data_IF_005558171656
#
_entry.id   IF_005558171656
#
_cell.length_a   1.000
_cell.length_b   1.000
_cell.length_c   1.000
_cell.angle_alpha   90.00
_cell.angle_beta   90.00
_cell.angle_gamma   90.00
#
_symmetry.space_group_name_H-M   'P 1'
#
loop_
_entity.id
_entity.type
_entity.pdbx_description
1 polymer ?
#
# COMPACT_ATOMS: atom_id res chain seq x y z
N UNK A 1 -8.30 30.08 8.24
CA UNK A 1 -7.74 29.86 6.69
C UNK A 1 -6.12 30.53 6.81
N UNK A 2 -5.48 31.59 7.54
CA UNK A 2 -3.90 31.70 8.15
C UNK A 2 -3.00 30.65 7.77
N UNK A 3 -3.46 29.46 8.93
CA UNK A 3 -2.99 28.34 8.95
C UNK A 3 -2.75 28.05 7.87
N UNK A 4 -3.86 27.33 7.41
CA UNK A 4 -3.87 26.65 6.27
C UNK A 4 -2.89 27.24 4.41
N UNK A 5 -2.80 28.34 4.66
CA UNK A 5 -2.28 29.40 4.39
C UNK A 5 -1.02 29.15 4.74
N UNK A 6 -0.46 29.20 5.51
CA UNK A 6 0.93 28.30 5.93
C UNK A 6 1.74 27.63 5.71
N UNK A 7 0.93 26.27 5.23
CA UNK A 7 1.47 24.92 5.01
C UNK A 7 1.46 25.23 3.51
N UNK A 8 1.72 25.96 2.80
CA UNK A 8 1.58 25.96 1.11
C UNK A 8 3.17 25.88 0.47
N UNK A 9 3.78 25.84 1.57
CA UNK A 9 5.53 25.62 1.10
C UNK A 9 5.69 23.76 1.32
N UNK A 10 4.79 23.80 2.44
CA UNK A 10 5.41 22.32 3.21
C UNK A 10 4.59 20.81 1.85
N UNK A 11 2.88 21.27 1.60
CA UNK A 11 2.00 20.63 0.39
C UNK A 11 2.96 20.96 -0.83
N UNK A 12 3.61 22.20 -1.41
CA UNK A 12 4.33 22.28 -2.77
C UNK A 12 5.70 21.25 -2.26
N UNK A 13 6.64 21.21 -1.42
CA UNK A 13 7.87 20.23 -1.49
C UNK A 13 7.27 18.98 -1.16
N UNK A 14 6.02 18.81 -0.87
CA UNK A 14 6.01 17.58 -0.41
C UNK A 14 5.62 17.03 -1.58
N UNK A 15 4.43 17.91 -3.12
CA UNK A 15 4.84 17.22 -4.05
C UNK A 15 5.77 16.88 -4.54
N UNK A 16 6.61 18.14 -4.77
CA UNK A 16 8.25 17.85 -5.57
C UNK A 16 8.68 16.70 -5.09
N UNK A 17 8.78 16.47 -3.89
CA UNK A 17 9.46 14.88 -3.55
C UNK A 17 8.76 13.94 -3.61
N UNK A 18 7.54 13.79 -3.75
CA UNK A 18 6.49 12.68 -4.72
C UNK A 18 6.92 12.30 -6.29
N UNK A 19 6.97 13.17 -6.97
CA UNK A 19 7.35 13.62 -8.55
C UNK A 19 8.54 12.96 -8.65
N UNK A 20 9.64 13.50 -8.14
CA UNK A 20 11.32 12.87 -7.73
C UNK A 20 11.52 11.60 -7.33
N UNK A 21 10.50 11.14 -6.36
CA UNK A 21 10.51 9.68 -5.84
C UNK A 21 10.03 9.00 -6.93
N UNK A 22 8.61 9.46 -7.44
CA UNK A 22 8.46 8.80 -9.13
C UNK A 22 8.94 8.16 -9.76
N UNK A 23 10.00 9.60 -10.23
CA UNK A 23 10.77 9.36 -11.43
C UNK A 23 11.96 8.26 -10.55
N UNK A 24 12.60 8.58 -9.45
CA UNK A 24 13.63 7.26 -8.90
C UNK A 24 12.79 5.95 -8.85
N UNK A 25 11.47 5.60 -8.64
CA UNK A 25 11.05 4.37 -9.08
C UNK A 25 10.88 3.46 -10.29
N UNK A 26 10.79 4.79 -11.78
CA UNK A 26 10.85 4.30 -12.84
C UNK A 26 12.34 3.69 -13.38
N UNK A 27 12.80 4.35 -12.22
CA UNK A 27 14.78 3.98 -12.77
C UNK A 27 14.94 3.24 -12.22
N UNK A 28 14.86 2.79 -10.87
CA UNK A 28 15.50 1.86 -10.15
C UNK A 28 14.32 0.88 -9.42
N UNK A 29 13.83 -0.27 -10.06
CA UNK A 29 12.48 -0.52 -10.01
C UNK A 29 12.65 -2.09 -8.54
N UNK A 30 13.72 -2.00 -8.32
CA UNK A 30 14.72 -3.03 -7.69
C UNK A 30 14.78 -2.48 -6.22
N UNK A 31 15.33 -1.19 -6.48
CA UNK A 31 15.56 -0.33 -5.00
C UNK A 31 14.45 0.21 -4.83
N UNK A 32 13.34 0.62 -5.44
CA UNK A 32 12.35 0.92 -5.07
C UNK A 32 11.50 -0.10 -3.71
N UNK A 33 11.20 -1.67 -4.73
CA UNK A 33 10.60 -2.59 -4.12
C UNK A 33 11.39 -2.46 -2.50
N UNK A 34 12.57 -2.60 -2.75
CA UNK A 34 13.78 -2.62 -1.37
C UNK A 34 13.44 -1.57 -0.34
N UNK A 35 12.92 -0.55 -0.74
CA UNK A 35 12.39 0.51 -0.28
C UNK A 35 11.05 -0.01 0.30
N UNK A 36 10.17 -0.24 -0.13
CA UNK A 36 8.69 -0.90 0.33
C UNK A 36 8.98 -1.90 1.19
N UNK A 37 9.79 -2.70 1.29
CA UNK A 37 10.43 -3.98 2.10
C UNK A 37 10.91 -3.31 3.58
N UNK A 38 11.72 -2.54 3.34
CA UNK A 38 12.24 -1.73 4.44
C UNK A 38 11.37 -0.87 5.46
N UNK A 39 10.49 -0.28 4.37
CA UNK A 39 9.30 0.44 5.00
C UNK A 39 8.31 -0.62 5.78
N UNK A 40 7.56 -1.34 5.65
CA UNK A 40 6.98 -2.88 5.80
C UNK A 40 7.47 -3.21 6.88
N UNK A 41 8.99 -3.49 6.85
CA UNK A 41 10.14 -4.21 7.92
C UNK A 41 9.62 -3.17 9.07
N UNK A 42 9.99 -1.95 9.43
CA UNK A 42 10.50 -0.72 9.80
C UNK A 42 8.56 -0.57 10.73
N UNK A 43 7.36 -0.73 9.57
CA UNK A 43 6.40 -0.28 10.34
C UNK A 43 5.84 -1.69 10.86
N UNK A 44 6.21 -2.66 10.82
CA UNK A 44 5.89 -3.72 11.82
C UNK A 44 6.30 -3.54 13.20
N UNK A 45 7.85 -3.90 12.87
CA UNK A 45 8.61 -2.99 14.61
C UNK A 45 8.28 -2.57 15.08
N UNK A 46 7.80 -0.88 14.68
CA UNK A 46 7.06 0.17 15.42
C UNK A 46 5.43 -0.24 15.66
N UNK A 47 4.85 -0.91 15.19
CA UNK A 47 3.44 -1.29 14.91
C UNK A 47 3.12 -2.63 16.30
N UNK A 48 4.31 -3.13 16.29
CA UNK A 48 4.43 -4.43 17.11
C UNK A 48 4.68 -3.70 18.22
N UNK A 49 5.97 -3.19 18.65
CA UNK A 49 6.15 -2.53 19.97
C UNK A 49 5.30 -1.67 20.47
N UNK A 50 4.37 -1.09 20.00
CA UNK A 50 3.22 -0.10 20.14
C UNK A 50 1.97 -1.01 20.47
N UNK A 51 2.03 -2.21 20.23
CA UNK A 51 1.02 -3.21 20.51
C UNK A 51 0.94 -3.70 21.60
N UNK A 52 1.99 -4.56 21.33
CA UNK A 52 2.37 -5.18 22.87
C UNK A 52 3.11 -4.17 23.78
N UNK A 53 3.17 -2.78 23.82
CA UNK A 53 3.51 -1.95 25.35
C UNK A 53 2.46 -1.91 25.48
N UNK A 54 0.88 -1.20 24.29
CA UNK A 54 -0.55 -0.89 24.85
C UNK A 54 -1.41 -1.87 25.33
N UNK A 55 -1.01 -3.14 24.87
CA UNK A 55 -1.85 -4.66 25.63
C UNK A 55 -1.41 -5.15 26.67
N UNK A 56 0.04 -4.56 27.27
CA UNK A 56 0.78 -4.66 28.67
C UNK A 56 0.26 -3.51 29.64
N UNK A 57 -0.15 -2.38 29.04
CA UNK A 57 -0.53 -1.21 29.87
C UNK A 57 -1.75 -1.39 30.44
N UNK A 58 -2.70 -1.67 29.40
CA UNK A 58 -4.22 -1.75 29.24
C UNK A 58 -4.31 -3.16 29.58
N UNK A 59 -4.19 -3.82 30.32
CA UNK A 59 -4.24 -5.49 30.52
C UNK A 59 -5.54 -5.66 31.75
N UNK A 60 -6.09 -4.31 32.35
CA UNK A 60 -6.74 -4.54 33.33
C UNK A 60 -8.25 -4.10 32.71
N UNK A 61 -8.07 -2.95 31.70
CA UNK A 61 -9.26 -2.76 31.06
C UNK A 61 -9.59 -3.50 29.74
N UNK A 62 -8.60 -3.87 29.26
CA UNK A 62 -9.07 -4.67 27.63
C UNK A 62 -9.19 -6.50 28.33
N UNK A 63 -10.38 -6.95 27.74
CA UNK A 63 -10.69 -8.16 27.85
C UNK A 63 -10.16 -8.95 27.15
N UNK A 64 -9.23 -10.36 26.97
CA UNK A 64 -8.06 -10.57 25.87
C UNK A 64 -6.95 -10.20 25.54
N UNK A 65 -6.25 -9.13 26.49
CA UNK A 65 -5.07 -8.38 26.31
C UNK A 65 -4.14 -9.56 25.74
N UNK A 66 -4.02 -10.53 26.41
CA UNK A 66 -3.09 -11.69 25.84
C UNK A 66 -2.83 -11.31 24.28
N UNK A 67 -4.22 -11.62 23.25
CA UNK A 67 -3.86 -11.68 22.34
C UNK A 67 -3.63 -10.71 21.41
N UNK A 68 -3.52 -9.28 22.04
CA UNK A 68 -2.81 -8.00 21.48
C UNK A 68 -1.32 -8.00 21.89
N UNK A 69 -1.37 -8.86 23.24
CA UNK A 69 0.62 -8.96 23.20
C UNK A 69 0.96 -10.28 22.26
N UNK A 70 0.37 -11.50 22.19
CA UNK A 70 0.93 -11.99 21.00
C UNK A 70 1.11 -12.01 19.97
N UNK A 71 -0.16 -11.19 19.09
CA UNK A 71 0.16 -10.32 18.22
C UNK A 71 1.02 -9.37 18.06
N UNK A 72 1.08 -8.26 18.64
CA UNK A 72 2.15 -7.69 18.94
C UNK A 72 3.38 -8.31 18.30
N UNK A 73 4.40 -9.04 19.47
CA UNK A 73 5.72 -10.04 19.35
C UNK A 73 5.41 -10.65 17.85
N UNK A 74 4.69 -11.31 17.87
CA UNK A 74 4.73 -11.73 16.04
C UNK A 74 4.85 -10.50 14.97
N UNK A 75 4.40 -9.42 15.13
CA UNK A 75 4.46 -8.14 14.47
C UNK A 75 5.85 -7.71 14.72
N UNK A 76 6.53 -7.91 15.60
CA UNK A 76 8.21 -7.77 15.80
C UNK A 76 8.82 -8.31 15.47
N UNK A 77 8.63 -9.78 15.66
CA UNK A 77 9.37 -10.93 15.13
C UNK A 77 9.28 -11.02 13.66
N UNK A 78 8.27 -10.77 12.55
CA UNK A 78 8.22 -10.79 11.52
C UNK A 78 9.14 -9.23 11.01
N UNK A 79 8.90 -8.68 11.49
CA UNK A 79 9.63 -6.78 11.42
C UNK A 79 11.12 -7.21 10.99
N UNK A 80 11.50 -8.15 12.15
CA UNK A 80 13.33 -8.72 12.25
C UNK A 80 13.34 -9.17 11.32
N UNK A 81 12.73 -10.13 10.58
CA UNK A 81 12.69 -11.33 9.59
C UNK A 81 12.65 -10.46 8.39
N UNK A 82 12.14 -9.52 7.22
CA UNK A 82 12.03 -8.80 6.81
C UNK A 82 13.01 -7.94 6.42
N UNK A 83 13.34 -7.40 7.49
CA UNK A 83 14.79 -6.35 7.52
C UNK A 83 15.91 -6.82 7.96
N UNK A 84 15.94 -8.50 7.99
CA UNK A 84 17.46 -9.42 8.47
C UNK A 84 18.05 -8.97 6.78
N UNK A 85 16.97 -9.61 5.56
CA UNK A 85 17.61 -10.12 4.03
C UNK A 85 16.55 -8.89 3.67
N UNK A 86 16.50 -7.60 3.48
CA UNK A 86 15.57 -6.56 2.48
C UNK A 86 15.20 -6.84 1.46
N UNK A 87 16.72 -7.64 0.22
CA UNK A 87 16.51 -8.04 -1.07
C UNK A 87 15.82 -9.05 -0.87
N UNK A 88 15.81 -10.35 -0.24
CA UNK A 88 14.45 -11.19 -0.55
C UNK A 88 13.59 -10.99 -0.09
N UNK A 89 13.18 -10.32 1.03
CA UNK A 89 11.80 -9.58 0.92
C UNK A 89 11.42 -8.95 0.23
N UNK A 90 11.96 -7.97 -0.49
CA UNK A 90 11.37 -7.22 -2.25
C UNK A 90 11.44 -8.53 -2.88
N UNK A 91 11.66 -9.70 -2.86
CA UNK A 91 11.44 -10.68 -3.75
C UNK A 91 10.75 -11.47 -3.64
N UNK A 92 9.93 -11.55 -2.39
CA UNK A 92 8.73 -12.10 -1.79
C UNK A 92 7.42 -11.36 -2.43
N UNK A 93 7.62 -10.14 -1.61
CA UNK A 93 6.12 -9.03 -2.00
C UNK A 93 5.64 -9.44 -3.00
N UNK A 94 5.95 -9.33 -5.01
CA UNK A 94 5.23 -9.95 -5.82
C UNK A 94 4.27 -10.99 -5.74
N UNK A 95 4.65 -12.40 -4.91
CA UNK A 95 4.16 -13.52 -4.26
C UNK A 95 2.88 -12.57 -3.70
N UNK A 96 3.31 -12.42 -2.80
CA UNK A 96 2.51 -11.82 -1.52
C UNK A 96 0.98 -10.83 -2.55
N UNK A 97 1.33 -10.09 -3.28
CA UNK A 97 0.48 -9.10 -4.02
C UNK A 97 -0.03 -9.62 -5.25
N UNK A 98 0.67 -11.11 -5.85
CA UNK A 98 0.04 -11.77 -7.07
C UNK A 98 -1.54 -12.66 -6.28
N UNK A 99 -0.92 -13.23 -5.09
CA UNK A 99 -1.99 -14.05 -4.33
C UNK A 99 -2.96 -13.22 -3.97
N UNK A 100 -2.87 -12.19 -3.71
CA UNK A 100 -4.15 -11.46 -3.44
C UNK A 100 -4.40 -10.67 -3.99
N UNK A 101 -4.19 -10.16 -5.46
CA UNK A 101 -4.82 -10.24 -6.43
C UNK A 101 -5.51 -11.66 -7.22
N UNK A 102 -5.15 -12.18 -7.20
CA UNK A 102 -6.33 -13.96 -7.47
C UNK A 102 -7.47 -14.00 -6.21
N UNK A 103 -6.88 -14.05 -5.14
CA UNK A 103 -8.15 -13.94 -3.76
C UNK A 103 -9.03 -12.84 -4.22
N UNK A 104 -9.02 -11.67 -4.62
CA UNK A 104 -9.32 -10.17 -5.12
C UNK A 104 -10.34 -10.85 -6.17
N UNK A 105 -9.75 -11.57 -7.35
CA UNK A 105 -10.28 -11.80 -8.48
C UNK A 105 -11.43 -13.00 -7.98
N UNK A 106 -11.49 -13.78 -7.19
CA UNK A 106 -12.24 -14.84 -6.47
C UNK A 106 -13.27 -14.22 -5.86
N UNK A 107 -13.10 -12.86 -5.14
CA UNK A 107 -14.42 -12.56 -4.45
C UNK A 107 -15.10 -11.72 -5.53
N UNK A 108 -14.29 -11.42 -6.55
CA UNK A 108 -14.91 -10.14 -7.71
C UNK A 108 -16.22 -11.33 -8.77
N UNK A 109 -15.64 -12.53 -8.71
CA UNK A 109 -16.27 -13.47 -9.28
C UNK A 109 -17.87 -14.02 -8.83
N UNK A 110 -17.36 -13.83 -6.99
CA UNK A 110 -18.15 -14.45 -6.64
C UNK A 110 -19.61 -13.43 -6.36
N UNK A 111 -18.99 -12.09 -5.95
CA UNK A 111 -19.70 -10.90 -6.06
C UNK A 111 -20.82 -10.80 -7.58
N UNK A 112 -20.07 -11.46 -8.69
CA UNK A 112 -20.90 -10.81 -10.29
C UNK A 112 -21.37 -12.05 -10.17
N UNK A 113 -21.86 -13.38 -9.74
CA UNK A 113 -22.36 -14.50 -9.58
C UNK A 113 -24.15 -13.89 -8.86
N UNK A 114 -23.52 -12.90 -7.58
CA UNK A 114 -24.80 -12.25 -6.85
C UNK A 114 -25.28 -11.58 -7.56
N UNK A 115 -24.51 -10.33 -8.22
CA UNK A 115 -25.79 -9.37 -9.20
C UNK A 115 -25.93 -9.69 -10.14
N UNK A 116 -25.98 -11.14 -11.13
CA UNK A 116 -26.84 -11.82 -11.47
C UNK A 116 -27.98 -12.25 -11.14
N UNK A 117 -28.08 -12.57 -10.23
CA UNK A 117 -29.45 -13.17 -9.56
C UNK A 117 -30.29 -12.11 -9.55
N UNK A 118 -29.66 -10.75 -9.06
CA UNK A 118 -30.30 -9.27 -8.67
C UNK A 118 -30.79 -8.93 -10.22
N UNK A 119 -30.20 -9.09 -11.44
CA UNK A 119 -31.18 -8.43 -12.75
C UNK A 119 -29.99 -7.55 -12.66
N UNK A 120 -29.07 -7.39 -11.84
CA UNK A 120 -28.15 -6.03 -12.45
C UNK A 120 -27.58 -6.17 -13.54
N UNK A 121 -27.41 -5.11 -14.43
CA UNK A 121 -26.52 -5.57 -15.81
C UNK A 121 -25.44 -5.15 -16.31
N UNK A 122 -24.68 -4.47 -15.13
CA UNK A 122 -23.41 -4.69 -14.44
C UNK A 122 -22.96 -6.11 -14.15
N UNK A 123 -23.17 -7.20 -13.78
CA UNK A 123 -23.26 -8.51 -13.59
C UNK A 123 -21.49 -9.26 -14.74
N UNK A 124 -21.60 -9.08 -16.06
CA UNK A 124 -21.15 -9.29 -16.93
C UNK A 124 -19.61 -8.63 -17.06
N UNK A 125 -19.13 -7.32 -16.62
CA UNK A 125 -18.40 -6.14 -16.17
C UNK A 125 -17.77 -7.03 -15.36
N UNK A 126 -18.79 -7.39 -14.02
CA UNK A 126 -17.92 -7.78 -12.94
C UNK A 126 -16.73 -9.64 -13.02
N UNK A 127 -18.06 -10.03 -13.94
CA UNK A 127 -17.49 -11.60 -14.52
C UNK A 127 -15.72 -11.22 -15.19
N UNK A 128 -16.08 -10.52 -16.28
CA UNK A 128 -14.84 -10.20 -16.89
C UNK A 128 -13.62 -9.40 -16.03
N UNK A 129 -13.85 -8.88 -15.20
CA UNK A 129 -12.64 -8.24 -14.24
C UNK A 129 -12.49 -8.82 -13.41
N UNK A 130 -13.23 -9.93 -12.84
CA UNK A 130 -12.48 -11.33 -11.61
C UNK A 130 -11.74 -12.07 -12.64
N UNK A 131 -12.15 -12.42 -13.86
CA UNK A 131 -11.55 -13.38 -14.60
C UNK A 131 -10.06 -13.07 -14.87
N UNK A 132 -10.02 -11.68 -15.64
CA UNK A 132 -9.06 -11.09 -15.94
C UNK A 132 -8.26 -11.01 -14.39
N UNK A 133 -8.42 -10.41 -13.66
CA UNK A 133 -7.86 -9.96 -11.90
C UNK A 133 -6.91 -11.56 -11.97
N UNK A 134 -7.83 -12.68 -11.93
CA UNK A 134 -6.69 -13.95 -11.21
C UNK A 134 -5.71 -14.56 -12.46
N UNK A 135 -6.19 -14.11 -13.61
CA UNK A 135 -5.07 -14.44 -14.40
C UNK A 135 -3.84 -13.75 -14.52
N UNK A 136 -4.07 -11.86 -14.34
CA UNK A 136 -2.98 -11.26 -13.58
C UNK A 136 -2.17 -11.23 -12.52
N UNK A 137 -2.83 -12.19 -11.62
CA UNK A 137 -2.53 -12.64 -9.84
C UNK A 137 -1.44 -13.96 -10.52
N UNK A 138 -1.82 -14.71 -11.64
CA UNK A 138 -1.45 -15.96 -11.85
C UNK A 138 0.03 -15.57 -12.26
N UNK A 139 0.29 -15.06 -13.30
CA UNK A 139 1.12 -14.10 -14.19
C UNK A 139 1.98 -13.75 -13.21
N UNK A 140 1.54 -12.53 -12.32
CA UNK A 140 2.32 -12.12 -11.30
C UNK A 140 3.32 -13.39 -10.10
N UNK A 141 2.30 -14.03 -9.54
CA UNK A 141 3.46 -15.32 -8.92
C UNK A 141 3.87 -15.72 -9.10
N UNK A 142 3.67 -16.47 -10.72
CA UNK A 142 4.61 -17.25 -10.95
C UNK A 142 5.72 -16.75 -11.70
N UNK A 143 5.81 -15.50 -11.93
CA UNK A 143 7.05 -14.06 -12.54
C UNK A 143 7.27 -13.20 -11.84
N UNK A 144 8.38 -13.33 -10.97
CA UNK A 144 8.78 -12.34 -10.05
C UNK A 144 9.34 -11.04 -10.96
N UNK A 145 9.90 -10.56 -12.14
CA UNK A 145 9.70 -9.98 -12.97
C UNK A 145 8.52 -9.14 -13.41
N UNK A 146 7.44 -9.81 -13.95
CA UNK A 146 6.04 -9.41 -14.11
C UNK A 146 5.86 -8.49 -12.91
N UNK A 147 5.63 -9.34 -11.42
CA UNK A 147 5.58 -8.73 -10.61
C UNK A 147 6.03 -7.46 -9.85
N UNK A 148 7.25 -7.61 -10.23
CA UNK A 148 8.25 -6.38 -10.01
C UNK A 148 7.77 -5.40 -10.44
N UNK A 149 7.63 -5.24 -12.01
CA UNK A 149 7.29 -3.88 -12.57
C UNK A 149 5.77 -3.09 -12.33
N UNK A 150 4.94 -4.56 -12.26
CA UNK A 150 3.58 -3.96 -11.88
C UNK A 150 3.40 -3.46 -10.63
N UNK A 151 4.24 -3.60 -9.65
CA UNK A 151 4.09 -2.90 -7.93
C UNK A 151 5.08 -1.78 -8.26
N UNK A 152 5.86 -1.89 -8.66
CA UNK A 152 6.54 -0.64 -9.30
C UNK A 152 5.98 0.66 -10.27
N UNK A 153 5.22 0.11 -11.37
CA UNK A 153 4.25 0.64 -12.23
C UNK A 153 2.94 1.23 -11.53
N UNK A 154 2.61 0.52 -10.75
CA UNK A 154 1.22 1.36 -9.95
C UNK A 154 1.64 2.39 -9.08
N UNK A 155 2.86 2.14 -8.59
CA UNK A 155 3.63 2.60 -7.52
C UNK A 155 4.64 4.19 -7.82
N UNK A 156 4.55 4.15 -8.80
CA UNK A 156 5.55 5.25 -9.39
C UNK A 156 4.50 6.35 -10.19
N UNK A 157 3.25 5.66 -10.80
CA UNK A 157 2.31 6.12 -11.41
C UNK A 157 1.48 6.99 -9.97
N UNK A 158 1.26 6.37 -9.15
CA UNK A 158 0.44 6.82 -7.65
C UNK A 158 1.22 8.06 -7.44
N UNK A 159 2.77 8.07 -7.17
CA UNK A 159 3.43 8.84 -6.68
C UNK A 159 3.64 10.23 -7.69
N UNK A 160 3.52 9.90 -9.08
CA UNK A 160 3.44 11.05 -9.81
C UNK A 160 2.59 11.80 -9.43
N UNK A 161 0.99 11.27 -9.51
CA UNK A 161 -0.82 11.86 -9.61
C UNK A 161 -0.88 12.21 -8.29
N UNK A 162 -0.15 11.85 -7.01
CA UNK A 162 -0.06 12.66 -5.72
C UNK A 162 0.76 13.74 -5.82
N UNK A 163 2.03 13.94 -6.62
CA UNK A 163 3.07 14.48 -6.53
C UNK A 163 2.45 15.78 -7.09
N UNK A 164 2.09 15.87 -8.49
CA UNK A 164 0.98 16.82 -9.39
C UNK A 164 -0.13 17.15 -8.32
N UNK A 165 -0.63 16.43 -7.86
CA UNK A 165 -1.95 16.67 -6.86
C UNK A 165 -1.63 17.90 -5.55
N UNK A 166 -0.44 17.60 -5.51
CA UNK A 166 0.18 18.00 -4.12
C UNK A 166 0.92 19.78 -4.33
N UNK A 167 1.37 19.62 -5.84
CA UNK A 167 2.05 20.89 -6.27
C UNK A 167 0.65 21.68 -7.04
N UNK A 168 -0.04 21.35 -7.70
CA UNK A 168 -1.42 21.91 -7.47
C UNK A 168 -1.94 22.69 -6.68
N UNK A 169 -2.38 21.90 -5.73
CA UNK A 169 -2.82 22.05 -4.44
C UNK A 169 -1.65 23.48 -3.36
N UNK A 170 -0.55 23.13 -3.30
CA UNK A 170 0.41 24.08 -2.88
C UNK A 170 0.53 25.17 -3.66
N UNK A 171 -0.24 25.08 -4.67
CA UNK A 171 0.02 26.75 -5.79
C UNK A 171 -1.03 27.54 -5.29
N UNK A 172 -2.49 26.92 -5.46
CA UNK A 172 -3.61 27.45 -4.99
C UNK A 172 -3.81 27.89 -3.70
N UNK A 173 -3.02 27.35 -2.39
CA UNK A 173 -2.67 27.69 -1.08
C UNK A 173 -2.16 29.09 -0.54
N UNK A 174 -0.86 29.13 -1.98
CA UNK A 174 -0.17 30.27 -1.95
C UNK A 174 -1.31 31.80 -2.65
N UNK A 175 -2.14 31.30 -3.37
CA UNK A 175 -2.98 32.19 -3.88
C UNK A 175 -4.12 32.62 -3.28
N UNK A 176 -4.70 31.88 -1.71
CA UNK A 176 -5.53 31.95 -1.89
C UNK A 176 -4.81 33.58 -0.36
N UNK A 177 -4.16 34.20 -0.93
CA UNK A 177 -3.83 35.73 -0.40
C UNK A 177 -4.91 37.02 -0.18
N UNK A 178 -5.64 36.53 -0.74
CA UNK A 178 -6.25 37.58 -1.35
C UNK A 178 -8.07 37.94 -1.42
N UNK A 179 -8.03 36.91 0.21
CA UNK A 179 -9.75 37.72 1.28
C UNK A 179 -9.24 37.63 2.63
#
# INVERSE_FOLDING_TARGET
>A
MKALQKLWWLTLLRGIILVLLAFFVFRHPVEALVGVALYVGISLLVTGIVKAGASFSLRNTIPNWGWGLAGGLIDILFGFVLLSNPALTAASLPFVVGFWIIVSGIMSLAEAFQSRKEANSLWGFGMVSGLISIVIGYFITNNALVGMLTITTWMGIGFAIAGIVNIMIGFKLKTLKDF
#
